data_IF_741612130797
#
_entry.id   IF_741612130797
#
_cell.length_a   1.000
_cell.length_b   1.000
_cell.length_c   1.000
_cell.angle_alpha   90.00
_cell.angle_beta   90.00
_cell.angle_gamma   90.00
#
_symmetry.space_group_name_H-M   'P 1'
#
loop_
_entity.id
_entity.type
_entity.pdbx_description
1 polymer ?
#
# COMPACT_ATOMS: atom_id res chain seq x y z
N UNK A 1 36.18 -25.27 -51.69
CA UNK A 1 36.36 -25.62 -50.34
C UNK A 1 37.33 -24.30 -49.70
N UNK A 2 36.67 -23.60 -48.80
CA UNK A 2 35.80 -23.86 -47.34
C UNK A 2 35.06 -22.64 -47.29
N UNK A 3 34.00 -22.13 -46.95
CA UNK A 3 33.27 -21.11 -46.27
C UNK A 3 33.76 -20.55 -44.98
N UNK A 4 34.75 -19.94 -44.17
CA UNK A 4 34.29 -19.98 -42.75
C UNK A 4 33.56 -18.82 -42.65
N UNK A 5 32.23 -19.50 -41.74
CA UNK A 5 31.08 -18.70 -41.22
C UNK A 5 31.63 -17.97 -40.13
N UNK A 6 31.95 -16.83 -39.67
CA UNK A 6 31.65 -16.22 -38.53
C UNK A 6 29.99 -16.34 -37.78
N UNK A 7 30.18 -16.99 -36.89
CA UNK A 7 29.26 -17.04 -35.59
C UNK A 7 29.11 -16.17 -34.58
N UNK A 8 28.63 -14.51 -35.04
CA UNK A 8 28.47 -13.81 -33.73
C UNK A 8 27.18 -14.38 -32.95
N UNK A 9 27.67 -14.73 -31.50
CA UNK A 9 26.85 -15.02 -30.65
C UNK A 9 26.21 -13.97 -29.95
N UNK A 10 24.89 -13.02 -30.56
CA UNK A 10 24.63 -12.58 -29.50
C UNK A 10 23.89 -12.53 -28.54
N UNK A 11 24.47 -12.18 -27.42
CA UNK A 11 23.98 -12.08 -26.36
C UNK A 11 22.96 -11.44 -25.93
N UNK A 12 21.45 -11.89 -26.32
CA UNK A 12 20.32 -11.04 -25.62
C UNK A 12 20.36 -11.13 -23.90
N UNK A 13 20.24 -9.63 -23.37
CA UNK A 13 20.34 -8.93 -22.28
C UNK A 13 18.45 -9.39 -22.02
N UNK A 14 17.99 -10.72 -21.77
CA UNK A 14 17.21 -10.79 -20.92
C UNK A 14 16.79 -9.65 -19.98
N UNK A 15 15.97 -8.98 -19.97
CA UNK A 15 15.91 -7.81 -18.88
C UNK A 15 14.78 -8.34 -18.38
N UNK A 16 14.45 -8.29 -16.70
CA UNK A 16 13.66 -8.99 -15.89
C UNK A 16 12.31 -8.01 -16.08
N UNK A 17 11.06 -8.35 -17.26
CA UNK A 17 10.00 -7.99 -16.90
C UNK A 17 9.40 -7.84 -15.29
N UNK A 18 9.22 -6.78 -15.33
CA UNK A 18 8.44 -6.45 -13.98
C UNK A 18 7.01 -6.26 -14.06
N UNK A 19 6.78 -8.19 -14.00
CA UNK A 19 5.31 -8.35 -14.09
C UNK A 19 4.71 -7.60 -13.14
N UNK A 20 3.34 -7.24 -13.34
CA UNK A 20 2.42 -6.72 -12.91
C UNK A 20 1.53 -7.72 -12.22
N UNK A 21 1.97 -8.02 -11.09
CA UNK A 21 1.80 -9.26 -10.42
C UNK A 21 0.45 -8.75 -9.37
N UNK A 22 -0.97 -9.16 -9.46
CA UNK A 22 -2.12 -9.04 -8.77
C UNK A 22 -1.38 -9.47 -7.24
N UNK A 23 -2.33 -8.77 -5.74
CA UNK A 23 -1.89 -8.99 -4.58
C UNK A 23 -1.84 -10.44 -4.55
N UNK A 24 -1.07 -11.11 -3.43
CA UNK A 24 -1.20 -12.38 -3.04
C UNK A 24 -2.37 -12.26 -1.82
N UNK A 25 -3.02 -13.43 -1.35
CA UNK A 25 -3.78 -13.39 -0.53
C UNK A 25 -3.35 -13.02 0.77
N UNK A 26 -2.26 -12.72 1.32
CA UNK A 26 -1.75 -12.73 2.35
C UNK A 26 -2.13 -11.33 2.06
N UNK A 27 -1.22 -10.44 1.40
CA UNK A 27 -1.37 -8.90 0.77
C UNK A 27 -3.13 -8.30 1.22
N UNK A 28 -3.74 -9.28 0.33
CA UNK A 28 -5.23 -9.09 0.40
C UNK A 28 -5.61 -8.54 2.22
N UNK A 29 -5.23 -9.96 2.90
CA UNK A 29 -5.48 -10.46 4.36
C UNK A 29 -4.74 -8.78 4.79
N UNK A 30 -3.84 -8.72 4.45
CA UNK A 30 -2.81 -7.51 5.52
C UNK A 30 -3.52 -6.61 5.43
N UNK A 31 -3.71 -5.70 3.73
CA UNK A 31 -4.39 -4.24 4.03
C UNK A 31 -6.15 -4.64 4.57
N UNK A 32 -6.86 -5.98 4.02
CA UNK A 32 -8.23 -5.61 5.02
C UNK A 32 -8.08 -5.49 6.77
N UNK A 33 -6.95 -6.03 7.28
CA UNK A 33 -6.74 -5.83 8.55
C UNK A 33 -6.02 -4.40 8.57
N UNK A 34 -5.52 -3.95 8.01
CA UNK A 34 -5.36 -2.27 8.46
C UNK A 34 -6.46 -1.51 8.49
N UNK A 35 -7.27 -1.87 6.86
CA UNK A 35 -8.79 -0.91 7.29
C UNK A 35 -9.43 -1.13 8.73
N UNK A 36 -10.01 -2.46 8.54
CA UNK A 36 -10.52 -3.09 9.82
C UNK A 36 -9.53 -2.43 11.16
N UNK A 37 -8.41 -2.25 11.50
CA UNK A 37 -7.80 -2.09 12.29
C UNK A 37 -7.97 -0.17 12.75
N UNK A 38 -8.20 0.07 11.51
CA UNK A 38 -8.50 2.12 11.83
C UNK A 38 -9.92 1.62 12.29
N UNK A 39 -11.09 1.21 11.46
CA UNK A 39 -12.54 1.13 11.53
C UNK A 39 -12.64 0.75 13.10
N UNK A 40 -12.25 -0.50 13.74
CA UNK A 40 -12.32 -1.02 14.98
C UNK A 40 -11.80 0.56 16.37
N UNK A 41 -11.10 1.17 15.78
CA UNK A 41 -10.31 2.08 16.61
C UNK A 41 -11.29 2.82 17.64
N UNK A 42 -10.57 3.56 18.09
CA UNK A 42 -11.62 5.27 18.74
C UNK A 42 -10.29 6.19 18.00
N UNK A 43 -9.46 6.22 17.32
CA UNK A 43 -8.78 7.43 16.08
C UNK A 43 -9.55 8.05 15.53
N UNK A 44 -9.59 9.14 15.41
CA UNK A 44 -9.94 10.02 14.05
C UNK A 44 -8.67 10.05 12.59
N UNK A 45 -8.99 10.55 11.89
CA UNK A 45 -8.11 10.50 10.77
C UNK A 45 -8.24 12.00 9.97
N UNK A 46 -7.26 12.76 9.82
CA UNK A 46 -7.22 13.72 9.46
C UNK A 46 -6.71 13.51 8.00
N UNK A 47 -7.48 14.09 7.02
CA UNK A 47 -7.31 14.60 5.61
C UNK A 47 -7.66 15.76 5.06
N UNK A 48 -6.43 16.23 4.34
CA UNK A 48 -6.88 17.48 3.75
C UNK A 48 -7.29 18.95 4.56
N UNK A 49 -7.15 18.20 5.88
CA UNK A 49 -7.59 19.60 6.96
C UNK A 49 -8.87 19.46 7.91
N UNK A 50 -9.57 18.38 7.42
CA UNK A 50 -10.28 18.10 8.10
C UNK A 50 -10.39 16.42 8.66
N UNK A 51 -11.22 16.67 10.02
CA UNK A 51 -11.08 15.32 10.72
C UNK A 51 -12.24 14.20 10.51
N UNK A 52 -12.02 13.49 10.40
CA UNK A 52 -12.93 12.20 10.10
C UNK A 52 -12.93 11.07 10.86
N UNK A 53 -14.37 10.42 11.53
CA UNK A 53 -14.25 9.14 12.57
C UNK A 53 -13.84 8.16 11.41
N UNK A 54 -13.71 6.91 12.41
CA UNK A 54 -13.31 5.61 11.56
C UNK A 54 -14.29 4.97 10.57
N UNK A 55 -15.18 5.10 10.88
CA UNK A 55 -16.16 4.76 9.68
C UNK A 55 -16.01 5.81 8.50
N UNK A 56 -15.41 6.67 8.51
CA UNK A 56 -15.60 7.98 7.12
C UNK A 56 -14.02 7.60 6.54
N UNK A 57 -13.47 7.47 7.69
CA UNK A 57 -12.21 7.21 7.10
C UNK A 57 -11.90 5.61 6.42
N UNK A 58 -12.54 4.38 7.05
CA UNK A 58 -12.93 3.21 6.18
C UNK A 58 -13.02 3.50 4.66
N UNK A 59 -13.76 3.79 4.83
CA UNK A 59 -14.95 4.11 3.57
C UNK A 59 -14.03 4.99 2.39
N UNK A 60 -13.37 5.72 2.98
CA UNK A 60 -12.46 6.67 1.99
C UNK A 60 -10.86 5.43 1.52
N UNK A 61 -10.68 4.83 2.63
CA UNK A 61 -9.30 3.88 2.17
C UNK A 61 -9.90 2.57 1.48
N UNK A 62 -10.97 2.32 1.52
CA UNK A 62 -11.29 0.98 1.09
C UNK A 62 -11.70 1.32 -0.77
N UNK A 63 -12.41 2.41 -0.84
CA UNK A 63 -12.38 3.38 -2.21
C UNK A 63 -11.28 3.28 -2.90
N UNK A 64 -9.96 4.13 -1.92
CA UNK A 64 -8.84 4.77 -2.86
C UNK A 64 -8.26 2.72 -3.13
N UNK A 65 -8.27 2.06 -1.99
CA UNK A 65 -7.70 0.65 -2.35
C UNK A 65 -8.06 -0.44 -3.24
N UNK A 66 -9.45 0.29 -3.87
CA UNK A 66 -10.18 -0.28 -4.98
C UNK A 66 -10.15 0.26 -6.09
N UNK A 67 -9.99 1.34 -6.18
CA UNK A 67 -9.58 2.29 -7.35
C UNK A 67 -7.71 1.96 -7.97
N UNK A 68 -7.06 1.70 -6.50
CA UNK A 68 -5.95 1.48 -6.97
C UNK A 68 -4.80 -0.16 -7.29
N UNK A 69 -6.33 -0.85 -7.04
CA UNK A 69 -6.34 -2.47 -7.41
C UNK A 69 -6.75 -2.78 -9.07
N UNK A 70 -7.84 -1.97 -9.17
CA UNK A 70 -8.49 -2.04 -10.92
C UNK A 70 -7.64 -1.15 -11.56
N UNK A 71 -6.20 -0.63 -11.13
CA UNK A 71 -5.29 -0.01 -11.61
C UNK A 71 -3.74 -0.45 -12.16
N UNK A 72 -3.80 -2.02 -11.47
CA UNK A 72 -2.70 -2.27 -11.10
C UNK A 72 -1.61 -2.27 -10.48
N UNK A 73 -2.33 -0.88 -9.43
CA UNK A 73 -1.48 0.23 -8.58
C UNK A 73 -1.00 -0.51 -7.34
N UNK A 74 -1.41 -1.67 -6.91
CA UNK A 74 -1.46 -2.21 -5.26
C UNK A 74 -1.34 -3.37 -5.17
N UNK A 75 0.22 -4.16 -4.88
CA UNK A 75 0.58 -5.60 -4.91
C UNK A 75 0.37 -6.11 -3.42
N UNK A 76 0.68 -5.20 -2.72
CA UNK A 76 1.13 -5.29 -1.42
C UNK A 76 0.80 -4.37 -0.25
N UNK A 77 0.66 -4.37 0.75
CA UNK A 77 -0.04 -3.65 1.95
C UNK A 77 1.63 -2.22 2.04
N UNK A 78 2.10 -2.77 1.72
CA UNK A 78 3.52 -1.96 2.27
C UNK A 78 3.17 -0.58 0.84
N UNK A 79 2.61 -0.76 -0.65
CA UNK A 79 2.07 -0.22 -1.53
C UNK A 79 0.81 0.37 -1.09
N UNK A 80 -0.31 0.18 -0.66
CA UNK A 80 -1.23 0.41 -0.03
C UNK A 80 -1.28 1.99 0.79
N UNK A 81 -0.02 0.94 2.19
CA UNK A 81 0.22 2.51 3.00
C UNK A 81 0.84 3.51 2.36
N UNK A 82 1.76 3.55 1.54
CA UNK A 82 2.44 4.46 0.48
C UNK A 82 1.28 5.02 -0.55
N UNK A 83 0.29 4.43 -1.33
CA UNK A 83 -0.07 5.23 -1.97
C UNK A 83 -2.02 5.34 -1.92
N UNK A 84 -2.44 4.38 -0.89
CA UNK A 84 -3.84 5.03 -0.58
C UNK A 84 -3.98 5.95 0.74
N UNK A 85 -3.09 4.91 2.20
CA UNK A 85 -3.14 5.25 3.21
C UNK A 85 -2.37 6.15 4.31
N UNK A 86 -1.30 6.68 3.36
CA UNK A 86 -0.36 8.38 3.80
C UNK A 86 -0.44 9.55 3.57
N UNK A 87 -1.33 9.31 2.76
CA UNK A 87 -0.58 11.11 2.12
C UNK A 87 -2.34 10.90 0.67
N UNK A 88 -3.19 12.31 0.65
CA UNK A 88 -4.00 12.30 -0.47
C UNK A 88 -3.08 12.48 -2.01
N UNK A 89 -3.90 11.56 -2.81
CA UNK A 89 -3.25 11.68 -4.26
C UNK A 89 -3.10 13.01 -5.19
N UNK A 90 -4.30 13.96 -4.33
CA UNK A 90 -4.83 15.11 -5.14
C UNK A 90 -3.96 16.25 -4.90
N UNK A 91 -3.29 15.85 -3.58
CA UNK A 91 -2.91 17.37 -2.75
C UNK A 91 -1.09 16.82 -2.47
N UNK A 92 -1.00 16.29 -2.21
CA UNK A 92 0.21 15.50 -1.61
C UNK A 92 0.31 15.65 0.00
N UNK A 93 -0.52 16.04 0.73
CA UNK A 93 -0.72 15.97 2.24
C UNK A 93 -0.76 14.95 2.37
N UNK A 94 0.13 14.80 3.90
CA UNK A 94 0.16 13.09 4.44
C UNK A 94 -1.23 13.61 5.74
N UNK A 95 -1.67 12.26 5.83
CA UNK A 95 -2.38 12.11 5.88
C UNK A 95 -2.43 12.48 8.11
N UNK A 96 -3.38 12.22 8.64
CA UNK A 96 -2.72 12.13 10.34
C UNK A 96 -3.66 11.83 11.09
N UNK A 97 -3.15 10.41 12.24
CA UNK A 97 -4.22 10.14 12.97
C UNK A 97 -4.24 10.15 14.27
N UNK A 98 -5.20 10.62 14.88
CA UNK A 98 -5.40 11.22 16.28
C UNK A 98 -6.03 10.21 17.48
N UNK A 99 -5.27 9.32 18.18
CA UNK A 99 -5.94 8.14 19.06
C UNK A 99 -6.16 9.07 20.45
N UNK A 100 -7.04 8.83 21.16
CA UNK A 100 -7.44 8.90 22.67
C UNK A 100 -5.88 8.46 23.20
N UNK A 101 -5.82 9.94 24.13
CA UNK A 101 -4.17 9.63 25.37
C UNK A 101 -3.22 9.66 24.68
N UNK A 102 -2.86 9.72 23.09
CA UNK A 102 -2.00 9.40 22.35
C UNK A 102 -1.31 10.78 21.46
N UNK A 103 -0.46 10.98 21.01
CA UNK A 103 0.14 11.96 20.43
C UNK A 103 -0.20 12.10 19.05
N UNK A 104 -0.82 12.97 18.20
CA UNK A 104 -0.93 12.97 16.75
C UNK A 104 0.54 12.67 16.35
N UNK A 105 -0.28 11.30 14.98
CA UNK A 105 1.06 10.94 14.45
C UNK A 105 0.61 10.82 12.66
N UNK A 106 1.79 10.84 11.60
CA UNK A 106 1.25 10.37 10.48
C UNK A 106 0.51 8.93 10.32
N UNK A 107 -0.38 9.17 9.35
CA UNK A 107 -0.73 8.15 9.25
C UNK A 107 -0.25 6.64 8.21
N UNK A 108 1.08 7.32 7.91
CA UNK A 108 1.80 6.51 7.06
C UNK A 108 2.66 5.47 8.52
N UNK A 109 3.23 6.26 9.39
CA UNK A 109 4.10 5.47 11.28
C UNK A 109 2.88 4.66 11.60
N UNK A 110 1.91 5.10 11.57
CA UNK A 110 0.40 4.47 12.29
C UNK A 110 0.48 3.23 11.47
N UNK A 111 0.09 3.23 10.43
CA UNK A 111 -0.61 1.95 9.46
C UNK A 111 0.89 1.21 9.35
N UNK A 112 1.94 1.64 9.09
CA UNK A 112 3.07 0.86 9.47
C UNK A 112 3.60 0.00 11.04
N UNK A 113 3.26 0.30 11.56
CA UNK A 113 3.45 -0.23 13.42
C UNK A 113 2.24 -1.28 13.17
N UNK A 114 0.89 -0.69 12.34
CA UNK A 114 0.24 -1.80 12.56
C UNK A 114 0.63 -3.09 11.75
N UNK A 115 1.08 -2.68 10.43
CA UNK A 115 1.39 -3.72 9.84
C UNK A 115 2.35 -4.99 9.99
N UNK A 116 3.58 -4.05 11.07
CA UNK A 116 4.64 -5.32 11.58
C UNK A 116 3.47 -6.18 12.63
N UNK A 117 2.75 -5.32 13.66
CA UNK A 117 2.22 -5.90 14.87
C UNK A 117 1.08 -6.99 14.00
N UNK A 118 0.23 -6.89 12.77
CA UNK A 118 -0.18 -8.00 12.14
C UNK A 118 0.34 -9.05 11.69
N UNK A 119 1.78 -9.16 11.40
CA UNK A 119 2.57 -9.55 10.95
C UNK A 119 3.47 -10.84 12.13
N UNK A 120 4.01 -10.13 13.46
CA UNK A 120 3.92 -11.20 14.37
C UNK A 120 3.05 -11.34 15.05
N UNK A 121 1.65 -11.51 14.59
CA UNK A 121 0.55 -12.46 15.04
C UNK A 121 -0.04 -13.58 14.19
N UNK A 122 1.08 -13.58 12.92
CA UNK A 122 0.43 -14.01 12.24
C UNK A 122 2.06 -15.34 11.92
N UNK A 123 2.55 -16.23 12.61
CA UNK A 123 3.62 -17.05 12.08
C UNK A 123 3.72 -17.79 10.82
#
# INVERSE_FOLDING_TARGET
>A
MTHRTRAVLALALIAPSVALAAPTDTARREIAGLIGALDGSSCRFQRNGSWHDAPEARAHLQRKYDYLLKKDKVDTAEQFIERAASQSSMSGKPYRIACPGQPEQTAAVWFGARLKALRQRTP
#
